data_IF_725237448392
#
_entry.id   IF_725237448392
#
_cell.length_a   1.000
_cell.length_b   1.000
_cell.length_c   1.000
_cell.angle_alpha   90.00
_cell.angle_beta   90.00
_cell.angle_gamma   90.00
#
_symmetry.space_group_name_H-M   'P 1'
#
loop_
_entity.id
_entity.type
_entity.pdbx_description
1 polymer ?
#
# COMPACT_ATOMS: atom_id res chain seq x y z
N UNK A 1 -18.02 -47.36 -2.37
CA UNK A 1 -16.81 -46.48 -1.79
C UNK A 1 -15.47 -46.21 -2.50
N UNK A 2 -15.45 -46.34 -3.68
CA UNK A 2 -14.26 -45.71 -4.57
C UNK A 2 -14.25 -44.00 -4.97
N UNK A 3 -15.43 -43.23 -4.83
CA UNK A 3 -16.13 -42.32 -5.21
C UNK A 3 -15.82 -41.05 -4.16
N UNK A 4 -15.55 -41.18 -2.80
CA UNK A 4 -15.74 -40.53 -1.58
C UNK A 4 -14.30 -39.71 -1.44
N UNK A 5 -13.41 -40.48 -2.28
CA UNK A 5 -11.48 -40.22 -1.98
C UNK A 5 -11.63 -39.59 -2.60
N UNK A 6 -11.21 -39.80 -3.92
CA UNK A 6 -11.43 -38.15 -5.47
C UNK A 6 -12.08 -37.53 -4.56
N UNK A 7 -12.97 -36.56 -4.40
CA UNK A 7 -13.58 -35.76 -3.65
C UNK A 7 -12.74 -34.56 -2.39
N UNK A 8 -12.73 -35.80 -1.67
CA UNK A 8 -11.03 -34.92 -0.79
C UNK A 8 -9.97 -34.88 -0.88
N UNK A 9 -8.89 -35.32 -2.16
CA UNK A 9 -8.39 -35.08 -2.68
C UNK A 9 -8.38 -33.90 -3.53
N UNK A 10 -9.23 -33.49 -4.33
CA UNK A 10 -9.75 -32.61 -5.16
C UNK A 10 -9.77 -30.99 -4.17
N UNK A 11 -10.19 -30.99 -3.02
CA UNK A 11 -10.75 -30.85 -1.65
C UNK A 11 -9.28 -30.13 -1.24
N UNK A 12 -8.28 -31.17 -0.83
CA UNK A 12 -7.12 -30.72 -0.95
C UNK A 12 -6.34 -30.26 -1.17
N UNK A 13 -6.55 -30.41 -2.61
CA UNK A 13 -5.58 -28.88 -3.42
C UNK A 13 -6.06 -28.41 -3.78
N UNK A 14 -7.49 -28.03 -3.64
CA UNK A 14 -7.67 -26.67 -3.74
C UNK A 14 -7.12 -25.37 -1.73
N UNK A 15 -7.80 -26.42 -0.89
CA UNK A 15 -6.92 -25.87 0.25
C UNK A 15 -5.41 -26.02 0.52
N UNK A 16 -4.55 -26.84 -0.36
CA UNK A 16 -3.32 -26.13 -0.74
C UNK A 16 -3.02 -25.16 -1.27
N UNK A 17 -3.61 -24.52 -2.14
CA UNK A 17 -3.16 -23.16 -2.83
C UNK A 17 -3.66 -22.07 -1.74
N UNK A 18 -4.46 -22.33 -0.12
CA UNK A 18 -4.06 -21.48 1.06
C UNK A 18 -3.40 -21.28 1.75
N UNK A 19 -2.41 -22.71 1.85
CA UNK A 19 -1.51 -22.87 2.51
C UNK A 19 -0.41 -21.69 1.97
N UNK A 20 -0.03 -21.94 0.31
CA UNK A 20 0.61 -21.23 0.17
C UNK A 20 0.45 -19.70 -0.06
N UNK A 21 -0.74 -19.20 0.31
CA UNK A 21 -1.02 -18.20 0.90
C UNK A 21 -0.99 -17.90 2.35
N UNK A 22 -0.65 -18.03 2.48
CA UNK A 22 -0.28 -17.79 4.58
C UNK A 22 1.40 -17.35 3.72
N UNK A 23 1.82 -18.44 3.74
CA UNK A 23 3.57 -18.06 3.20
C UNK A 23 3.91 -16.67 3.01
N UNK A 24 3.47 -16.45 1.67
CA UNK A 24 3.19 -15.20 0.75
C UNK A 24 2.63 -13.81 1.59
N UNK A 25 1.87 -14.18 1.91
CA UNK A 25 1.27 -13.26 3.14
C UNK A 25 2.38 -12.83 4.20
N UNK A 26 2.69 -13.56 5.35
CA UNK A 26 4.06 -13.70 5.84
C UNK A 26 5.32 -12.96 5.37
N UNK A 27 5.37 -13.70 4.09
CA UNK A 27 6.96 -13.17 3.53
C UNK A 27 6.41 -11.52 2.98
N UNK A 28 5.01 -11.24 2.42
CA UNK A 28 5.16 -9.74 2.01
C UNK A 28 5.03 -9.14 3.49
N UNK A 29 4.18 -9.73 4.60
CA UNK A 29 4.68 -8.29 5.45
C UNK A 29 5.71 -8.44 6.16
N UNK A 30 6.95 -9.35 5.80
CA UNK A 30 8.48 -8.60 6.30
C UNK A 30 8.35 -7.11 6.10
N UNK A 31 8.75 -5.96 5.18
CA UNK A 31 9.19 -5.03 4.90
C UNK A 31 7.97 -4.12 5.52
N UNK A 32 6.71 -4.45 5.84
CA UNK A 32 6.00 -3.53 6.66
C UNK A 32 6.31 -3.37 8.36
N UNK A 33 6.88 -4.70 8.29
CA UNK A 33 7.62 -4.84 10.26
C UNK A 33 8.26 -4.01 10.32
N UNK A 34 9.56 -3.77 9.36
CA UNK A 34 10.94 -2.81 9.53
C UNK A 34 10.64 -1.13 9.65
N UNK A 35 10.90 -0.65 10.27
CA UNK A 35 10.76 0.81 10.31
C UNK A 35 11.27 1.68 9.12
N UNK A 36 10.78 2.64 8.43
CA UNK A 36 11.32 3.16 7.49
C UNK A 36 12.82 3.49 6.94
N UNK A 37 13.31 3.83 8.32
CA UNK A 37 14.59 4.14 8.09
C UNK A 37 15.22 3.05 8.62
N UNK A 38 14.84 2.23 8.79
CA UNK A 38 16.24 0.85 8.90
C UNK A 38 15.76 0.46 7.50
N UNK A 39 14.69 0.40 6.59
CA UNK A 39 14.85 -0.30 5.59
C UNK A 39 15.59 0.74 4.49
N UNK A 40 15.56 1.99 4.75
CA UNK A 40 16.62 2.98 3.83
C UNK A 40 17.80 2.48 3.81
N UNK A 41 18.32 2.07 5.31
CA UNK A 41 19.55 1.75 5.45
C UNK A 41 20.31 0.53 4.89
N UNK A 42 18.82 -0.45 5.20
CA UNK A 42 19.39 -2.00 4.27
C UNK A 42 19.45 -1.57 2.58
N UNK A 43 18.60 -0.53 2.05
CA UNK A 43 18.81 -0.84 0.24
C UNK A 43 19.56 0.26 0.46
N UNK A 44 20.62 1.09 1.01
CA UNK A 44 21.70 1.99 1.31
C UNK A 44 22.77 1.27 1.04
N UNK A 45 22.84 0.14 1.67
CA UNK A 45 23.75 -1.05 1.88
C UNK A 45 24.15 -1.90 0.38
N UNK A 46 22.96 -2.00 -0.34
CA UNK A 46 22.27 -2.76 -1.58
C UNK A 46 22.95 -1.29 -2.95
N UNK A 47 22.59 -0.74 -2.53
CA UNK A 47 22.91 0.60 -4.13
C UNK A 47 24.53 1.16 -3.96
N UNK A 48 24.73 0.64 -2.87
CA UNK A 48 26.44 0.92 -2.74
C UNK A 48 27.07 0.03 -4.02
N UNK A 49 28.52 0.36 -4.63
CA UNK A 49 29.01 -0.18 -5.82
C UNK A 49 29.23 -1.40 -5.61
N UNK A 50 29.99 -2.28 -4.50
CA UNK A 50 30.03 -3.17 -3.71
C UNK A 50 28.88 -4.06 -3.03
N UNK A 51 27.73 -3.02 -3.38
CA UNK A 51 26.46 -3.74 -2.57
C UNK A 51 25.56 -4.92 -2.87
N UNK A 52 25.37 -5.89 -1.98
CA UNK A 52 24.71 -6.77 -2.79
C UNK A 52 23.75 -6.72 -3.97
N UNK A 53 23.08 -5.75 -4.24
CA UNK A 53 22.07 -5.25 -5.68
C UNK A 53 23.41 -5.97 -6.57
N UNK A 54 24.41 -5.25 -6.74
CA UNK A 54 25.60 -5.98 -7.73
C UNK A 54 26.19 -6.79 -8.00
N UNK A 55 26.01 -7.58 -6.57
CA UNK A 55 26.77 -8.66 -6.20
C UNK A 55 25.89 -9.76 -6.96
N UNK A 56 24.51 -9.83 -6.41
CA UNK A 56 23.27 -10.48 -7.12
C UNK A 56 23.37 -10.52 -9.09
N UNK A 57 23.32 -8.86 -8.94
CA UNK A 57 22.87 -8.83 -10.92
C UNK A 57 24.55 -9.33 -11.50
N UNK A 58 25.65 -9.28 -11.17
CA UNK A 58 26.87 -9.88 -11.75
C UNK A 58 27.03 -11.33 -11.39
N UNK A 59 26.34 -11.99 -10.13
CA UNK A 59 26.21 -13.29 -10.16
C UNK A 59 25.30 -14.13 -11.16
N UNK A 60 24.62 -13.39 -11.23
CA UNK A 60 23.29 -13.50 -12.51
C UNK A 60 23.64 -13.58 -14.33
N UNK A 61 24.92 -12.94 -14.54
CA UNK A 61 25.41 -12.49 -15.27
C UNK A 61 24.54 -11.23 -16.09
N UNK A 62 24.54 -10.98 -15.26
CA UNK A 62 22.91 -9.72 -15.59
C UNK A 62 23.38 -8.01 -16.04
N UNK A 63 24.56 -8.35 -15.67
CA UNK A 63 25.52 -6.96 -15.51
C UNK A 63 26.87 -7.41 -15.59
N UNK A 64 27.81 -6.69 -16.63
CA UNK A 64 29.46 -7.25 -16.49
C UNK A 64 29.77 -6.29 -15.76
N UNK A 65 29.35 -4.98 -15.32
CA UNK A 65 29.83 -3.94 -14.66
C UNK A 65 29.07 -3.15 -13.40
N UNK A 66 29.72 -3.05 -12.10
CA UNK A 66 28.64 -2.63 -10.81
C UNK A 66 28.54 -0.98 -11.46
N UNK A 67 26.90 -0.99 -11.41
CA UNK A 67 26.02 0.08 -11.18
C UNK A 67 26.56 0.77 -9.97
N UNK A 68 26.79 2.29 -10.47
CA UNK A 68 26.59 2.89 -9.24
C UNK A 68 25.07 3.76 -9.15
N UNK A 69 24.59 3.26 -8.13
CA UNK A 69 23.01 3.96 -7.82
C UNK A 69 23.16 4.76 -7.02
N UNK A 70 23.97 4.98 -6.33
CA UNK A 70 23.99 6.22 -5.24
C UNK A 70 24.63 7.56 -5.91
N UNK A 71 24.54 7.69 -7.66
CA UNK A 71 25.14 8.34 -8.67
C UNK A 71 23.87 9.38 -9.02
N UNK A 72 22.90 8.60 -8.82
CA UNK A 72 21.54 8.53 -9.33
C UNK A 72 20.90 10.27 -8.81
N UNK A 73 20.62 10.74 -10.10
CA UNK A 73 20.44 12.20 -9.59
C UNK A 73 18.98 12.71 -10.75
N UNK A 74 18.38 13.82 -10.44
CA UNK A 74 17.23 14.03 -10.85
C UNK A 74 15.69 13.17 -10.82
N UNK A 75 15.52 12.99 -11.79
CA UNK A 75 14.30 12.02 -11.74
C UNK A 75 14.82 10.26 -11.31
N UNK A 76 16.36 9.55 -11.79
CA UNK A 76 16.62 8.64 -11.79
C UNK A 76 16.40 8.49 -9.94
N UNK A 77 16.92 9.11 -9.11
CA UNK A 77 16.79 9.20 -7.63
C UNK A 77 15.28 9.27 -7.38
N UNK A 78 14.40 9.76 -8.12
CA UNK A 78 12.83 9.64 -7.25
C UNK A 78 12.59 8.58 -7.80
N UNK A 79 12.59 7.90 -9.25
CA UNK A 79 12.63 6.35 -9.23
C UNK A 79 12.95 5.13 -8.56
N UNK A 80 13.75 5.27 -8.34
CA UNK A 80 14.61 4.91 -7.24
C UNK A 80 13.66 4.46 -5.76
N UNK A 81 13.67 6.04 -5.37
CA UNK A 81 12.74 6.01 -3.87
C UNK A 81 11.29 5.92 -3.96
N UNK A 82 11.13 5.92 -5.32
CA UNK A 82 9.55 5.51 -5.25
C UNK A 82 9.70 3.71 -5.42
N UNK A 83 10.07 3.19 -6.09
CA UNK A 83 10.66 1.55 -6.17
C UNK A 83 10.64 1.16 -4.86
N UNK A 84 11.41 1.94 -3.87
CA UNK A 84 11.77 1.41 -2.47
C UNK A 84 10.54 1.63 -1.38
N UNK A 85 10.19 2.49 -1.84
CA UNK A 85 8.60 2.56 -0.92
C UNK A 85 7.32 2.29 -1.22
N UNK A 86 7.62 1.80 -2.65
CA UNK A 86 6.51 1.12 -3.36
C UNK A 86 6.53 -0.46 -2.83
N UNK A 87 8.09 -0.91 -2.79
CA UNK A 87 8.08 -2.03 -2.14
C UNK A 87 7.99 -2.25 -0.56
N UNK A 88 7.65 -1.10 0.29
CA UNK A 88 7.76 -1.39 1.91
C UNK A 88 6.21 -0.97 1.77
N UNK A 89 5.13 -0.43 0.98
CA UNK A 89 4.06 -0.52 1.07
C UNK A 89 2.75 -1.21 0.34
N UNK A 90 4.02 -1.66 -0.66
CA UNK A 90 2.99 -3.23 -1.09
C UNK A 90 1.97 -3.85 -0.39
N UNK A 91 2.55 -4.26 0.90
CA UNK A 91 2.17 -5.19 2.16
C UNK A 91 0.93 -4.71 2.79
N UNK A 92 0.79 -3.34 2.86
CA UNK A 92 -0.61 -2.71 3.30
C UNK A 92 -1.46 -2.52 2.62
N UNK A 93 -1.02 -2.56 1.31
CA UNK A 93 -2.22 -2.45 0.21
C UNK A 93 -2.65 -3.52 -0.35
N UNK A 94 -1.68 -4.76 -0.23
CA UNK A 94 -2.21 -6.20 0.40
C UNK A 94 -3.54 -6.56 0.96
N UNK A 95 -2.96 -5.99 2.19
CA UNK A 95 -4.20 -6.23 3.51
C UNK A 95 -5.30 -5.32 2.98
N UNK A 96 -5.52 -4.80 2.77
CA UNK A 96 -7.13 -3.58 2.47
C UNK A 96 -7.19 -4.17 1.65
N UNK A 97 -6.81 -4.47 0.66
CA UNK A 97 -7.31 -5.55 -0.65
C UNK A 97 -8.00 -6.69 0.13
N UNK A 98 -7.50 -7.24 0.59
CA UNK A 98 -7.92 -9.23 1.14
C UNK A 98 -9.16 -8.75 2.11
N UNK A 99 -8.75 -7.38 3.23
CA UNK A 99 -10.19 -7.58 3.96
C UNK A 99 -11.59 -6.87 3.47
N UNK A 100 -10.74 -6.14 2.23
CA UNK A 100 -12.10 -5.39 1.65
C UNK A 100 -12.65 -6.88 0.76
N UNK A 101 -12.31 -7.63 0.07
CA UNK A 101 -12.81 -8.72 -0.33
C UNK A 101 -13.31 -10.14 -0.02
N UNK A 102 -12.72 -9.98 1.38
CA UNK A 102 -13.51 -10.66 2.76
C UNK A 102 -15.35 -10.15 3.04
N UNK A 103 -15.22 -9.01 2.51
CA UNK A 103 -16.71 -8.12 2.30
C UNK A 103 -17.64 -8.78 1.26
N UNK A 104 -16.88 -9.19 0.41
CA UNK A 104 -17.84 -9.90 -1.14
C UNK A 104 -18.40 -11.02 -0.20
N UNK A 105 -19.85 -10.51 0.02
CA UNK A 105 -20.83 -12.00 0.16
C UNK A 105 -20.55 -13.37 -0.71
N UNK A 106 -20.51 -14.45 -0.03
CA UNK A 106 -20.24 -15.80 -1.27
C UNK A 106 -21.62 -15.66 -1.97
N UNK A 107 -22.66 -15.33 -1.34
CA UNK A 107 -23.70 -15.64 -2.40
C UNK A 107 -24.20 -14.47 -3.54
N UNK A 108 -23.61 -13.41 -3.78
CA UNK A 108 -23.15 -12.64 -4.99
C UNK A 108 -22.43 -13.33 -6.12
N UNK A 109 -21.28 -14.12 -5.62
CA UNK A 109 -20.44 -14.84 -6.94
C UNK A 109 -21.07 -15.86 -7.14
N UNK A 110 -21.74 -16.82 -5.97
CA UNK A 110 -22.56 -17.76 -6.91
C UNK A 110 -23.60 -17.38 -7.75
N UNK A 111 -24.12 -16.81 -7.25
CA UNK A 111 -25.76 -15.82 -8.01
C UNK A 111 -24.88 -15.74 -9.35
N UNK A 112 -23.65 -14.84 -9.80
CA UNK A 112 -23.27 -14.39 -10.65
C UNK A 112 -22.88 -15.27 -11.94
N UNK A 113 -22.33 -16.97 -11.43
CA UNK A 113 -22.03 -18.16 -11.77
C UNK A 113 -23.06 -18.52 -12.42
N UNK A 114 -24.08 -18.22 -11.53
CA UNK A 114 -25.37 -19.12 -11.95
C UNK A 114 -26.39 -18.38 -13.43
N UNK A 115 -26.00 -17.03 -13.34
CA UNK A 115 -26.11 -15.98 -14.21
C UNK A 115 -25.60 -16.07 -15.76
N UNK A 116 -24.84 -17.06 -15.50
CA UNK A 116 -23.55 -17.19 -16.83
C UNK A 116 -22.65 -16.11 -16.38
N UNK A 117 -22.08 -15.64 -15.51
CA UNK A 117 -20.97 -14.73 -16.11
C UNK A 117 -19.87 -15.50 -16.04
N UNK A 118 -18.54 -14.84 -16.75
CA UNK A 118 -17.37 -15.28 -16.50
C UNK A 118 -16.51 -14.78 -15.42
N UNK A 119 -15.40 -15.35 -14.60
CA UNK A 119 -14.51 -15.11 -13.85
C UNK A 119 -14.05 -13.59 -13.94
N UNK A 120 -14.15 -12.97 -15.13
CA UNK A 120 -13.76 -11.68 -15.49
C UNK A 120 -14.70 -10.44 -14.66
N UNK A 121 -15.68 -10.98 -15.44
CA UNK A 121 -17.18 -10.31 -15.25
C UNK A 121 -17.75 -9.71 -14.20
N UNK A 122 -17.62 -11.02 -13.22
CA UNK A 122 -17.80 -10.76 -11.97
C UNK A 122 -16.49 -10.78 -11.26
N UNK A 123 -15.29 -10.72 -11.22
CA UNK A 123 -14.13 -9.41 -10.61
C UNK A 123 -14.71 -8.05 -11.47
N UNK A 124 -14.92 -7.65 -12.44
CA UNK A 124 -14.76 -5.87 -12.43
C UNK A 124 -15.98 -5.81 -12.33
N UNK A 125 -17.31 -6.16 -12.34
CA UNK A 125 -18.59 -5.95 -12.36
C UNK A 125 -19.68 -6.06 -11.03
N UNK A 126 -18.84 -6.93 -9.99
CA UNK A 126 -19.15 -7.28 -8.69
C UNK A 126 -18.17 -6.93 -7.72
N UNK A 127 -16.88 -7.31 -7.33
CA UNK A 127 -15.92 -7.16 -6.85
C UNK A 127 -14.97 -5.71 -7.11
N UNK A 128 -14.91 -5.36 -7.78
CA UNK A 128 -14.45 -3.93 -8.27
C UNK A 128 -15.27 -2.69 -7.52
N UNK A 129 -16.53 -2.35 -8.00
CA UNK A 129 -17.51 -1.58 -7.61
C UNK A 129 -17.91 -1.79 -6.09
N UNK A 130 -18.11 -3.41 -5.46
CA UNK A 130 -17.81 -3.40 -3.81
C UNK A 130 -16.55 -3.13 -3.34
N UNK A 131 -15.53 -2.95 -3.51
CA UNK A 131 -14.30 -3.19 -3.24
C UNK A 131 -13.98 -1.46 -3.44
N UNK A 132 -14.17 -0.56 -4.63
CA UNK A 132 -14.56 0.63 -4.71
C UNK A 132 -14.39 1.73 -3.47
N UNK A 133 -15.16 1.99 -2.22
CA UNK A 133 -14.87 2.73 -1.25
C UNK A 133 -13.61 2.25 -0.65
N UNK A 134 -13.26 1.17 -0.34
CA UNK A 134 -11.89 0.83 0.07
C UNK A 134 -11.07 1.01 -0.51
N UNK A 135 -10.86 0.94 -1.93
CA UNK A 135 -9.69 1.41 -2.48
C UNK A 135 -9.74 2.61 -2.78
N UNK A 136 -10.20 3.49 -2.69
CA UNK A 136 -10.45 5.43 -2.57
C UNK A 136 -10.32 4.95 -1.18
N UNK A 137 -10.22 5.07 -0.34
CA UNK A 137 -9.51 5.20 1.14
C UNK A 137 -8.26 4.85 0.90
N UNK A 138 -7.97 4.17 0.76
CA UNK A 138 -6.45 3.29 0.80
C UNK A 138 -5.81 4.46 -0.04
N UNK A 139 -5.96 4.58 -1.28
CA UNK A 139 -5.38 6.02 -2.13
C UNK A 139 -5.30 6.87 -1.55
N UNK A 140 -6.02 7.45 -0.80
CA UNK A 140 -6.40 9.12 -0.58
C UNK A 140 -5.25 8.69 0.83
N UNK A 141 -5.45 7.46 1.84
CA UNK A 141 -4.67 7.64 2.75
C UNK A 141 -3.04 7.30 2.61
N UNK A 142 -3.01 6.83 1.48
CA UNK A 142 -1.36 6.64 0.95
C UNK A 142 -1.11 8.06 0.13
N UNK A 143 -1.68 8.52 -0.18
CA UNK A 143 -1.81 10.11 -0.64
C UNK A 143 -0.93 10.86 0.09
N UNK A 144 -1.30 10.61 1.42
CA UNK A 144 -1.14 11.75 2.71
C UNK A 144 0.08 11.02 3.39
N UNK A 145 0.12 9.80 3.51
CA UNK A 145 1.65 9.17 4.02
C UNK A 145 2.17 9.39 2.99
N UNK A 146 2.45 9.54 1.81
CA UNK A 146 3.39 9.65 0.51
C UNK A 146 4.46 10.93 0.18
N UNK A 147 2.95 12.12 0.74
CA UNK A 147 3.77 13.64 1.09
C UNK A 147 4.58 13.36 2.27
N UNK A 148 4.78 12.72 3.10
CA UNK A 148 5.27 12.85 4.47
C UNK A 148 6.42 11.46 4.29
N UNK A 149 6.92 11.50 3.00
CA UNK A 149 8.29 10.46 3.10
C UNK A 149 9.53 11.23 2.74
N UNK A 150 10.10 11.48 4.05
CA UNK A 150 11.82 11.96 3.95
C UNK A 150 12.64 11.11 4.55
N UNK A 151 12.49 9.95 5.35
CA UNK A 151 13.08 9.30 6.23
C UNK A 151 13.98 7.84 5.02
N UNK A 152 13.11 7.81 4.24
CA UNK A 152 14.09 6.80 3.01
C UNK A 152 15.12 7.94 2.10
N UNK A 153 14.19 8.67 1.67
CA UNK A 153 15.17 9.58 0.61
C UNK A 153 16.44 10.04 1.44
N UNK A 154 16.31 10.73 2.60
CA UNK A 154 17.42 11.50 3.54
C UNK A 154 18.59 10.13 3.57
N UNK A 155 17.97 8.98 4.00
CA UNK A 155 19.23 7.85 4.43
C UNK A 155 20.03 7.89 3.39
N UNK A 156 18.87 7.46 2.05
CA UNK A 156 19.60 6.78 0.65
C UNK A 156 20.51 7.72 0.33
N UNK A 157 19.89 8.74 0.09
CA UNK A 157 20.49 9.56 -1.27
C UNK A 157 21.51 10.71 -0.43
N UNK A 158 21.00 10.98 1.13
CA UNK A 158 21.40 12.22 1.42
C UNK A 158 20.31 13.57 1.10
N UNK A 159 21.00 14.38 2.14
CA UNK A 159 20.45 15.68 1.51
C UNK A 159 20.17 16.30 0.52
N UNK A 160 19.62 16.99 0.10
CA UNK A 160 20.32 17.94 -1.29
C UNK A 160 19.99 17.28 -2.91
N UNK A 161 20.00 15.81 -2.83
CA UNK A 161 20.06 15.20 -4.15
C UNK A 161 18.44 15.40 -4.47
N UNK A 162 17.33 14.87 -3.96
CA UNK A 162 15.91 15.67 -4.33
C UNK A 162 15.56 16.34 -3.16
N UNK A 163 14.47 17.21 -4.00
CA UNK A 163 14.25 18.76 -2.78
C UNK A 163 12.80 17.79 -2.17
N UNK A 164 12.40 17.21 -1.38
CA UNK A 164 11.03 16.42 -0.73
C UNK A 164 10.89 17.24 0.08
N UNK A 165 9.28 18.20 0.58
CA UNK A 165 9.34 18.95 1.23
C UNK A 165 9.34 18.66 2.89
N UNK A 166 9.60 17.13 3.83
CA UNK A 166 9.81 17.34 4.86
C UNK A 166 11.83 17.03 4.48
N UNK A 167 11.70 16.57 3.83
CA UNK A 167 13.41 16.35 3.58
C UNK A 167 14.12 17.94 3.94
N UNK A 168 13.69 19.04 3.18
CA UNK A 168 14.33 20.29 3.12
C UNK A 168 14.00 21.01 5.03
N UNK A 169 13.15 20.02 5.45
CA UNK A 169 12.60 20.59 7.45
C UNK A 169 14.31 20.08 7.68
N UNK A 170 14.46 18.40 7.51
CA UNK A 170 15.32 18.13 8.14
C UNK A 170 16.52 18.35 7.91
N UNK A 171 17.06 18.85 6.46
CA UNK A 171 18.08 19.80 5.96
C UNK A 171 18.40 20.64 6.66
N UNK A 172 17.61 21.50 7.12
CA UNK A 172 17.52 22.88 7.49
C UNK A 172 17.73 22.57 9.18
N UNK A 173 17.27 22.09 9.55
CA UNK A 173 17.34 21.50 11.46
C UNK A 173 19.04 20.54 11.16
N UNK A 174 18.93 19.83 10.63
CA UNK A 174 20.50 19.26 11.28
C UNK A 174 22.21 19.17 9.94
N UNK A 175 21.67 19.69 8.99
CA UNK A 175 22.15 19.68 8.06
C UNK A 175 23.40 21.76 8.29
N UNK A 176 22.53 22.45 8.55
CA UNK A 176 22.52 24.25 8.51
C UNK A 176 22.55 24.04 10.14
N UNK A 177 23.19 23.33 11.17
CA UNK A 177 23.40 24.30 12.71
C UNK A 177 23.84 25.41 12.48
N UNK A 178 23.17 26.80 13.70
CA UNK A 178 23.59 27.70 14.58
C UNK A 178 23.54 28.77 13.43
N UNK A 179 22.63 28.84 12.22
CA UNK A 179 22.40 30.03 11.50
C UNK A 179 20.33 30.21 12.22
N UNK A 180 20.41 31.29 12.99
CA UNK A 180 19.30 31.97 13.44
C UNK A 180 17.82 31.79 11.43
N UNK A 181 18.75 32.71 10.78
CA UNK A 181 17.92 31.26 9.47
C UNK A 181 17.62 30.80 8.80
N UNK A 182 17.81 29.37 9.33
CA UNK A 182 17.99 28.07 9.18
C UNK A 182 16.83 27.60 9.98
N UNK A 183 16.58 27.42 10.85
CA UNK A 183 16.03 27.39 12.39
C UNK A 183 14.29 27.95 11.58
N UNK A 184 14.35 29.57 11.59
CA UNK A 184 13.06 29.95 11.04
C UNK A 184 12.95 29.26 9.60
N UNK A 185 13.45 28.67 8.67
CA UNK A 185 13.15 28.64 7.79
C UNK A 185 12.92 26.98 7.52
N UNK A 186 12.94 26.28 8.68
CA UNK A 186 12.57 24.72 9.31
C UNK A 186 11.22 24.84 9.79
N UNK A 187 11.29 26.32 10.68
CA UNK A 187 9.69 26.18 11.48
C UNK A 187 8.80 26.60 10.02
N UNK A 188 8.58 27.56 9.18
CA UNK A 188 7.90 27.95 8.02
C UNK A 188 8.05 26.82 7.75
N UNK A 189 8.99 25.68 6.95
CA UNK A 189 8.15 24.22 6.46
C UNK A 189 7.66 23.34 7.11
N UNK A 190 7.87 23.46 8.55
CA UNK A 190 6.94 22.12 9.41
C UNK A 190 5.47 22.91 9.48
N UNK A 191 5.25 24.18 9.64
CA UNK A 191 3.53 24.82 9.56
C UNK A 191 3.07 24.25 8.06
N UNK A 192 4.01 25.04 7.07
CA UNK A 192 3.52 24.72 5.73
C UNK A 192 2.88 23.16 5.82
N UNK A 193 3.76 22.52 6.38
CA UNK A 193 3.74 20.65 5.75
C UNK A 193 2.32 20.29 6.68
N UNK A 194 2.66 20.74 7.80
CA UNK A 194 0.87 20.61 8.58
C UNK A 194 0.23 20.75 8.28
N UNK A 195 -0.37 22.12 7.24
CA UNK A 195 -1.39 22.76 6.65
C UNK A 195 -1.73 22.06 5.82
N UNK A 196 -0.74 21.19 4.88
CA UNK A 196 -1.29 20.68 3.88
C UNK A 196 -1.12 19.03 3.98
N UNK A 197 -1.17 18.77 5.26
CA UNK A 197 -1.80 17.78 5.63
C UNK A 197 -2.98 17.64 6.20
N UNK A 198 -3.16 18.67 6.99
CA UNK A 198 -4.38 19.06 7.43
C UNK A 198 -5.17 18.84 6.55
N UNK A 199 -5.00 20.02 5.53
CA UNK A 199 -5.91 20.01 4.60
C UNK A 199 -6.65 18.72 3.94
N UNK A 200 -5.47 17.95 3.36
CA UNK A 200 -5.44 16.55 2.72
C UNK A 200 -6.42 15.69 3.69
N UNK A 201 -6.21 15.71 5.06
CA UNK A 201 -6.69 14.82 6.08
C UNK A 201 -8.19 15.19 6.12
N UNK A 202 -9.12 16.76 6.29
CA UNK A 202 -9.83 17.22 5.84
C UNK A 202 -10.55 16.88 4.82
N UNK A 203 -9.88 16.89 3.43
CA UNK A 203 -10.33 16.50 2.42
C UNK A 203 -10.55 14.84 2.10
N UNK A 204 -9.92 14.00 2.77
CA UNK A 204 -10.19 12.85 3.54
C UNK A 204 -11.47 12.75 4.28
N UNK A 205 -11.48 12.91 4.94
CA UNK A 205 -12.85 12.87 5.96
C UNK A 205 -14.36 13.34 5.48
N UNK A 206 -14.18 14.18 4.57
CA UNK A 206 -15.14 14.49 3.46
C UNK A 206 -15.55 13.35 2.64
N UNK A 207 -14.42 12.74 2.13
CA UNK A 207 -14.60 12.39 1.09
C UNK A 207 -15.28 10.23 1.44
N UNK A 208 -14.82 10.41 2.72
CA UNK A 208 -14.95 9.18 3.53
C UNK A 208 -15.94 9.21 4.23
N UNK A 209 -16.94 10.49 4.70
CA UNK A 209 -18.02 10.77 5.26
C UNK A 209 -19.35 10.41 4.16
N UNK A 210 -18.67 10.35 2.84
CA UNK A 210 -19.47 10.08 1.85
C UNK A 210 -19.21 8.74 1.36
N UNK A 211 -18.78 7.70 1.55
CA UNK A 211 -18.61 6.24 1.15
C UNK A 211 -18.98 5.35 2.56
N UNK A 212 -18.87 6.20 3.74
CA UNK A 212 -19.40 5.72 5.06
C UNK A 212 -21.08 5.47 5.00
N UNK A 213 -21.50 6.53 4.51
CA UNK A 213 -22.63 6.89 4.70
C UNK A 213 -23.77 5.79 3.72
N UNK A 214 -22.83 4.96 2.93
CA UNK A 214 -24.06 4.57 1.92
C UNK A 214 -23.75 2.65 2.81
N UNK A 215 -23.30 2.37 3.49
CA UNK A 215 -23.01 1.33 4.15
C UNK A 215 -23.73 0.97 5.48
N UNK A 216 -23.99 2.24 6.03
CA UNK A 216 -25.00 2.02 7.48
C UNK A 216 -26.62 2.24 6.88
N UNK A 217 -26.87 2.75 5.97
CA UNK A 217 -28.34 2.96 5.76
C UNK A 217 -29.14 1.66 4.56
N UNK A 218 -28.55 1.07 3.95
CA UNK A 218 -29.03 -0.60 3.75
C UNK A 218 -29.49 -1.52 4.55
N UNK A 219 -29.24 -1.52 5.45
CA UNK A 219 -29.94 -2.41 6.89
C UNK A 219 -30.52 -2.55 7.62
N UNK A 220 -32.09 -1.12 7.58
CA UNK A 220 -32.14 -0.32 8.51
C UNK A 220 -33.90 -0.11 7.75
N UNK A 221 -34.25 -0.63 6.81
CA UNK A 221 -35.56 -0.46 6.20
C UNK A 221 -36.53 -2.01 5.77
N UNK A 222 -36.44 -2.93 6.34
CA UNK A 222 -37.95 -3.59 6.79
C UNK A 222 -38.78 -3.45 7.15
N UNK A 223 -39.75 -2.94 6.23
CA UNK A 223 -41.48 -2.31 6.83
C UNK A 223 -41.96 -3.58 7.55
N UNK A 224 -41.88 -3.60 8.94
CA UNK A 224 -42.92 -4.59 9.92
C UNK A 224 -44.21 -4.59 9.32
N UNK A 225 -45.03 -4.65 8.22
CA UNK A 225 -46.70 -5.04 7.96
C UNK A 225 -46.45 -6.07 7.16
N UNK A 226 -47.05 -7.55 7.79
CA UNK A 226 -47.98 -8.86 7.47
C UNK A 226 -47.59 -9.45 8.44
N UNK A 227 -49.03 -9.08 9.41
CA UNK A 227 -49.85 -9.89 10.65
C UNK A 227 -50.73 -9.23 10.78
N UNK A 228 -52.03 -9.68 10.01
CA UNK A 228 -53.26 -9.86 10.02
C UNK A 228 -54.04 -10.06 8.90
N UNK A 229 -53.86 -11.34 8.23
CA UNK A 229 -54.93 -12.14 7.17
C UNK A 229 -55.03 -13.50 7.56
N UNK A 230 -55.21 -14.25 9.17
CA UNK A 230 -55.74 -15.63 9.28
C UNK A 230 -56.08 -15.66 10.58
N UNK A 231 -57.62 -15.10 10.63
CA UNK A 231 -58.49 -15.34 11.67
C UNK A 231 -59.96 -15.05 10.64
#
# INVERSE_FOLDING_TARGET
MCQSLDLFKVYRKLSRKFKSSKLLMFISMIPMAITPTAVAILWKTGLVRDGWINTVLIGLHLIDKPIVFMGAEGMSAVFLIILIDTWTVTPSVMIILIAGLQGVQRELKEAAYLFGANKWQTFKDIVIPILKPSITTSIIMRLIAAIQVWSIAVMVLGYSKVPFLVERIAFYVEAVPGVNTSQKLAFTLSFLTTLIVLCATVVYLKASKGAGAGSHETGRKRPAKVKEAAK
#
